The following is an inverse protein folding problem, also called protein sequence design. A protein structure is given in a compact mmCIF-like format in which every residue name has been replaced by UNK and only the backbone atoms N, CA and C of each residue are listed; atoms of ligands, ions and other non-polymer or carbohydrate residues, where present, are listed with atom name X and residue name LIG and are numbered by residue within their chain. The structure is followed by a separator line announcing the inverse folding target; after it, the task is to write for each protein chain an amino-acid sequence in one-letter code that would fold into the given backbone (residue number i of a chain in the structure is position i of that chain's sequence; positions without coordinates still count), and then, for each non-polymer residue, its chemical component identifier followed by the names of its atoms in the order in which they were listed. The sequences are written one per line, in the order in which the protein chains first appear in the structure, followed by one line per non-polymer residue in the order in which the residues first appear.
data_IF_760487553664
#
_entry.id   IF_760487553664
#
_cell.length_a   1.000
_cell.length_b   1.000
_cell.length_c   1.000
_cell.angle_alpha   90.00
_cell.angle_beta   90.00
_cell.angle_gamma   90.00
#
_symmetry.space_group_name_H-M   'P 1'
#
loop_
_entity.id
_entity.type
_entity.pdbx_description
1 polymer ?
#
# COMPACT_ATOMS: atom_id res chain seq x y z
N UNK A 1 -4.76 9.39 10.52
CA UNK A 1 -5.92 9.19 9.49
C UNK A 1 -7.57 10.09 9.91
N UNK A 2 -7.96 9.89 9.00
CA UNK A 2 -9.24 11.08 9.21
C UNK A 2 -10.50 10.34 8.57
N UNK A 3 -11.85 10.49 9.37
CA UNK A 3 -12.90 8.99 8.81
C UNK A 3 -14.05 10.18 8.87
N UNK A 4 -14.68 10.30 7.46
CA UNK A 4 -16.33 11.09 7.81
C UNK A 4 -17.01 10.84 8.50
N UNK A 5 -17.86 11.51 8.64
CA UNK A 5 -18.54 10.97 9.59
C UNK A 5 -20.65 10.63 9.17
N UNK A 6 -19.86 11.42 7.63
CA UNK A 6 -21.39 10.87 6.57
C UNK A 6 -21.01 10.41 5.56
N UNK A 7 -21.43 10.22 4.10
CA UNK A 7 -20.73 10.45 3.10
C UNK A 7 -19.85 11.66 2.58
N UNK A 8 -20.40 12.77 2.79
CA UNK A 8 -19.91 14.28 2.70
C UNK A 8 -18.29 14.43 3.21
N UNK A 9 -17.48 14.11 2.61
CA UNK A 9 -16.20 14.00 2.76
C UNK A 9 -15.72 14.93 3.21
N UNK A 10 -16.18 16.88 3.04
CA UNK A 10 -15.85 18.01 3.36
C UNK A 10 -16.66 18.12 4.87
N UNK A 11 -17.72 17.60 5.33
CA UNK A 11 -17.72 17.51 6.34
C UNK A 11 -17.32 17.41 7.78
N UNK A 12 -18.04 16.65 8.92
CA UNK A 12 -17.20 16.44 10.16
C UNK A 12 -16.17 14.86 9.92
N UNK A 13 -15.27 14.87 10.77
CA UNK A 13 -14.91 13.67 10.57
C UNK A 13 -13.73 12.96 12.30
N UNK A 14 -14.04 12.14 12.46
CA UNK A 14 -13.08 11.54 13.75
C UNK A 14 -11.42 11.45 13.38
N UNK A 15 -11.17 11.52 14.24
CA UNK A 15 -9.14 11.77 13.81
C UNK A 15 -8.56 10.73 14.74
N UNK A 16 -7.82 10.51 14.01
CA UNK A 16 -6.83 8.91 14.76
C UNK A 16 -5.65 9.33 14.27
N UNK A 17 -4.50 8.69 15.45
CA UNK A 17 -3.27 9.06 15.36
C UNK A 17 -2.55 7.48 15.69
N UNK A 18 -2.30 6.77 15.40
CA UNK A 18 -2.07 5.99 15.54
C UNK A 18 0.03 5.62 15.57
N UNK A 19 0.80 5.38 16.61
CA UNK A 19 2.24 5.04 16.91
C UNK A 19 2.28 3.58 16.08
N UNK A 20 2.92 3.46 15.34
CA UNK A 20 3.87 2.26 14.31
C UNK A 20 5.17 1.49 14.86
N UNK A 21 5.48 2.34 15.60
CA UNK A 21 6.58 2.16 15.73
C UNK A 21 7.78 3.08 15.89
N UNK A 22 9.40 3.15 16.20
CA UNK A 22 10.22 4.55 16.12
C UNK A 22 11.00 3.52 14.66
N UNK A 23 10.63 3.01 13.39
CA UNK A 23 10.98 3.10 12.43
C UNK A 23 10.26 4.22 11.16
N UNK A 24 11.21 4.37 10.44
CA UNK A 24 10.78 5.93 9.44
C UNK A 24 9.77 4.81 8.26
N UNK A 25 8.26 5.61 8.32
CA UNK A 25 6.95 4.73 7.49
C UNK A 25 6.64 5.52 6.48
N UNK A 26 7.31 5.54 5.09
CA UNK A 26 7.02 6.21 4.05
C UNK A 26 6.21 5.57 2.93
N UNK A 27 5.60 6.52 2.31
CA UNK A 27 4.44 5.58 0.69
C UNK A 27 3.40 5.57 1.32
N UNK A 28 2.49 5.92 2.52
CA UNK A 28 1.35 5.20 2.52
C UNK A 28 0.16 5.16 1.57
N UNK A 29 -0.40 4.00 1.65
CA UNK A 29 -1.42 3.40 0.88
C UNK A 29 -2.30 2.74 0.99
N UNK A 30 -3.42 3.81 1.41
CA UNK A 30 -4.75 2.81 1.87
C UNK A 30 -5.90 2.34 1.07
N UNK A 31 -6.66 1.40 1.86
CA UNK A 31 -7.75 0.38 0.84
C UNK A 31 -8.79 0.61 1.88
N UNK A 32 -9.86 0.64 2.11
CA UNK A 32 -11.11 0.19 1.95
C UNK A 32 -11.15 -0.99 2.14
N UNK A 33 -12.11 -1.76 3.18
CA UNK A 33 -12.57 -3.46 2.71
C UNK A 33 -13.70 -3.35 4.20
N UNK A 34 -14.94 -4.23 3.31
CA UNK A 34 -15.95 -4.03 4.74
C UNK A 34 -15.36 -4.10 5.97
N UNK A 35 -14.28 -4.90 6.62
CA UNK A 35 -14.06 -5.46 7.87
C UNK A 35 -13.09 -4.28 8.28
N UNK A 36 -12.04 -4.02 7.41
CA UNK A 36 -10.80 -3.27 7.92
C UNK A 36 -10.48 -2.14 7.05
N UNK A 37 -10.29 -0.84 7.58
CA UNK A 37 -8.73 -0.06 6.57
C UNK A 37 -7.53 -0.58 6.49
N UNK A 38 -7.43 -0.94 5.38
CA UNK A 38 -6.09 -1.77 5.42
C UNK A 38 -5.00 -0.69 4.16
N UNK A 39 -3.37 -0.95 5.11
CA UNK A 39 -2.44 0.25 5.01
C UNK A 39 -1.45 -0.52 4.35
N UNK A 40 -0.73 -0.30 3.08
CA UNK A 40 0.69 -0.33 2.97
C UNK A 40 1.75 0.71 2.85
N UNK A 41 2.82 0.12 3.88
CA UNK A 41 4.09 1.22 3.38
C UNK A 41 5.29 0.71 3.43
N UNK A 42 6.28 1.69 3.12
CA UNK A 42 7.31 1.14 3.31
C UNK A 42 8.39 1.68 4.29
N UNK A 43 8.90 0.40 5.30
CA UNK A 43 9.65 0.63 6.04
C UNK A 43 10.74 0.88 5.97
N UNK A 44 11.66 1.52 6.35
CA UNK A 44 13.19 2.32 6.81
C UNK A 44 13.48 1.97 8.40
N UNK A 45 14.68 1.82 8.54
CA UNK A 45 15.30 2.01 10.04
C UNK A 45 14.90 3.95 10.60
N UNK A 46 14.76 4.00 11.67
CA UNK A 46 14.91 4.52 12.72
C UNK A 46 15.46 6.23 11.56
N UNK A 47 16.42 6.10 11.14
CA UNK A 47 17.58 7.53 10.72
C UNK A 47 17.30 7.23 9.25
N UNK A 48 16.08 6.64 8.24
CA UNK A 48 15.46 6.63 7.27
C UNK A 48 16.40 6.34 6.04
N UNK A 49 17.33 5.74 6.40
CA UNK A 49 18.73 5.49 5.49
C UNK A 49 18.65 4.13 4.87
N UNK A 50 18.46 2.80 5.38
CA UNK A 50 17.87 1.81 4.95
C UNK A 50 16.55 1.08 4.45
N UNK A 51 16.05 0.79 3.64
CA UNK A 51 15.02 -0.05 3.67
C UNK A 51 14.76 -1.30 3.97
N UNK A 52 14.18 -1.83 4.77
CA UNK A 52 13.75 -2.54 5.46
C UNK A 52 12.42 -3.42 4.65
N UNK A 53 11.87 -3.22 3.68
CA UNK A 53 10.57 -4.08 3.12
C UNK A 53 9.22 -3.07 3.38
N UNK A 54 8.25 -3.07 2.55
CA UNK A 54 7.21 -3.09 2.68
C UNK A 54 6.36 -3.95 3.82
N UNK A 55 5.33 -3.13 4.61
CA UNK A 55 4.55 -3.57 5.80
C UNK A 55 3.17 -3.07 5.80
N UNK A 56 2.35 -4.06 5.91
CA UNK A 56 1.24 -3.79 6.14
C UNK A 56 0.06 -4.24 6.90
N UNK A 57 -1.00 -3.17 7.05
CA UNK A 57 -1.42 -3.01 8.38
C UNK A 57 -3.35 -2.88 7.97
N UNK A 58 -3.72 -3.31 9.14
CA UNK A 58 -5.39 -3.26 9.38
C UNK A 58 -5.23 -2.53 10.13
N UNK A 59 -6.82 -1.51 10.32
CA UNK A 59 -7.16 -0.91 11.62
C UNK A 59 -8.60 -0.92 11.33
N UNK A 60 -9.09 -0.73 12.87
CA UNK A 60 -10.65 -1.04 13.21
C UNK A 60 -11.52 -0.48 12.57
N UNK A 61 -11.79 -0.80 11.41
CA UNK A 61 -13.10 0.19 10.77
C UNK A 61 -14.10 0.10 11.01
N UNK A 62 -14.84 -1.10 12.38
CA UNK A 62 -15.88 -0.47 12.86
C UNK A 62 -15.78 0.45 14.09
N UNK A 63 -14.68 0.24 14.85
CA UNK A 63 -14.65 1.62 16.26
C UNK A 63 -14.34 2.78 15.44
N UNK A 64 -13.82 2.36 14.44
CA UNK A 64 -13.10 4.09 13.69
C UNK A 64 -14.37 4.83 12.92
N UNK A 65 -15.31 3.89 12.57
CA UNK A 65 -16.92 4.43 12.16
C UNK A 65 -17.56 5.10 13.23
N UNK A 66 -17.42 4.36 14.74
CA UNK A 66 -18.68 5.03 15.83
C UNK A 66 -17.50 6.02 16.78
N UNK A 67 -15.89 6.86 16.02
CA UNK A 67 -15.85 7.76 16.98
C UNK A 67 -15.31 6.96 17.68
N UNK A 68 -14.68 5.77 18.37
CA UNK A 68 -14.25 5.04 19.73
C UNK A 68 -12.80 4.82 19.46
N UNK A 69 -12.24 4.71 20.25
CA UNK A 69 -10.84 4.24 20.78
C UNK A 69 -10.43 3.14 19.41
N UNK A 70 -10.14 2.95 18.63
CA UNK A 70 -9.55 1.98 17.30
C UNK A 70 -8.23 1.56 17.48
N UNK A 71 -7.64 0.42 17.17
CA UNK A 71 -5.89 -0.30 17.08
C UNK A 71 -6.30 -1.17 16.00
N UNK A 72 -4.88 -1.12 15.74
CA UNK A 72 -4.54 -2.14 14.80
C UNK A 72 -3.69 -2.67 14.52
N UNK A 73 -3.86 -3.82 13.77
CA UNK A 73 -3.18 -5.28 13.65
C UNK A 73 -2.68 -5.18 12.20
N UNK A 74 -0.71 -5.68 12.67
CA UNK A 74 0.40 -6.46 11.52
C UNK A 74 0.44 -7.62 12.11
N UNK A 75 -0.05 -8.19 11.24
CA UNK A 75 0.78 -9.95 11.71
C UNK A 75 2.34 -10.28 11.45
N UNK A 76 2.84 -9.37 10.50
CA UNK A 76 4.06 -9.72 9.79
C UNK A 76 4.92 -8.00 10.11
N UNK A 77 6.19 -8.35 10.33
CA UNK A 77 7.28 -6.82 10.28
C UNK A 77 7.07 -7.03 8.71
N UNK A 78 7.99 -5.66 8.64
CA UNK A 78 8.88 -5.73 7.12
C UNK A 78 8.94 -7.08 6.76
N UNK A 79 9.08 -7.07 5.05
CA UNK A 79 9.03 -8.11 4.32
C UNK A 79 10.35 -8.27 4.48
N UNK A 80 11.54 -7.62 4.42
CA UNK A 80 12.81 -7.76 3.94
C UNK A 80 13.01 -6.36 2.65
N UNK A 81 13.79 -5.59 2.53
CA UNK A 81 14.61 -5.40 1.25
C UNK A 81 14.57 -5.24 0.17
N UNK A 82 14.67 -6.41 -0.12
CA UNK A 82 14.49 -7.31 -1.52
C UNK A 82 13.08 -7.36 -1.75
N UNK A 83 11.80 -7.17 -1.20
CA UNK A 83 10.16 -7.22 -1.43
C UNK A 83 9.85 -5.68 -1.68
N UNK A 84 9.85 -5.81 -3.01
CA UNK A 84 9.12 -4.28 -3.94
C UNK A 84 7.83 -3.94 -3.31
N UNK A 85 7.31 -2.55 -2.94
CA UNK A 85 6.44 -2.01 -2.52
C UNK A 85 4.89 -2.88 -3.17
N UNK A 86 4.18 -3.37 -1.95
CA UNK A 86 2.93 -3.28 -2.01
C UNK A 86 1.53 -2.89 -2.15
N UNK A 87 0.37 -2.78 -2.74
CA UNK A 87 -0.71 -2.32 -2.46
C UNK A 87 -1.74 -2.80 -1.75
N UNK A 88 -2.93 -2.06 -0.98
CA UNK A 88 -3.69 -3.04 -0.55
C UNK A 88 -5.00 -3.12 -1.47
N UNK A 89 -5.91 -3.69 -1.50
CA UNK A 89 -6.85 -3.58 -2.65
C UNK A 89 -8.16 -2.54 -1.56
N UNK A 90 -8.38 -1.96 -2.74
CA UNK A 90 -10.12 -0.88 -2.30
C UNK A 90 -11.18 -1.38 -2.56
N UNK A 91 -12.22 -1.02 -2.37
CA UNK A 91 -13.94 -1.73 -2.42
C UNK A 91 -14.12 -0.18 -4.14
N UNK A 92 -14.10 -0.86 -4.92
CA UNK A 92 -14.63 -0.41 -6.33
C UNK A 92 -15.92 -1.18 -6.86
N UNK A 93 -17.41 0.04 -6.93
CA UNK A 93 -18.35 -0.14 -7.42
C UNK A 93 -19.53 -0.40 -6.29
N UNK A 94 -21.01 -1.43 -6.32
CA UNK A 94 -22.04 -1.75 -5.27
C UNK A 94 -21.76 -3.27 -5.41
N UNK A 95 -20.81 -4.09 -6.03
CA UNK A 95 -20.39 -5.38 -5.53
C UNK A 95 -19.96 -5.62 -4.30
N UNK A 96 -19.88 -5.74 -3.05
CA UNK A 96 -19.06 -6.24 -2.31
C UNK A 96 -18.26 -7.27 -2.31
N UNK A 97 -16.80 -7.73 -1.60
CA UNK A 97 -17.00 -9.02 -1.24
C UNK A 97 -17.42 -9.55 -0.67
N UNK A 98 -17.44 -11.50 -1.10
CA UNK A 98 -17.89 -12.23 0.33
C UNK A 98 -17.63 -12.05 1.70
N UNK A 99 -18.84 -12.25 2.61
CA UNK A 99 -18.48 -11.85 3.87
C UNK A 99 -17.06 -12.94 4.37
N UNK A 100 -16.11 -11.95 5.12
CA UNK A 100 -14.76 -12.48 5.69
C UNK A 100 -13.79 -13.04 5.07
N UNK A 101 -14.00 -12.42 3.25
CA UNK A 101 -13.15 -12.69 2.38
C UNK A 101 -11.52 -11.62 2.79
N UNK A 102 -10.78 -11.83 2.72
CA UNK A 102 -9.16 -11.31 3.20
C UNK A 102 -9.16 -10.10 1.77
N UNK A 103 -8.55 -9.34 2.52
CA UNK A 103 -7.86 -8.26 1.75
C UNK A 103 -6.60 -8.81 0.64
N UNK A 104 -6.83 -8.49 -0.95
CA UNK A 104 -5.54 -8.50 -1.39
C UNK A 104 -4.71 -7.83 -1.86
N UNK A 105 -3.60 -8.05 -1.26
CA UNK A 105 -2.24 -7.07 -1.91
C UNK A 105 -1.68 -7.23 -3.07
N UNK A 106 -1.20 -6.11 -3.70
CA UNK A 106 -0.73 -6.81 -4.45
C UNK A 106 1.08 -6.07 -4.87
N UNK A 107 2.23 -7.00 -5.24
CA UNK A 107 3.69 -6.19 -5.09
C UNK A 107 3.74 -5.78 -6.45
N UNK A 108 4.33 -4.54 -6.65
CA UNK A 108 5.24 -4.25 -7.95
C UNK A 108 6.17 -5.53 -8.36
N UNK A 109 6.33 -5.67 -9.34
CA UNK A 109 7.15 -6.68 -10.53
C UNK A 109 8.43 -5.83 -10.82
N UNK A 110 9.19 -5.68 -10.01
CA UNK A 110 10.52 -4.83 -10.38
C UNK A 110 11.39 -4.36 -10.12
N UNK A 111 11.87 -4.93 -8.83
CA UNK A 111 13.23 -4.48 -8.27
C UNK A 111 13.73 -5.43 -8.02
N UNK A 112 15.21 -5.76 -8.78
CA UNK A 112 16.44 -6.76 -8.50
C UNK A 112 15.88 -8.35 -8.70
N UNK A 113 15.16 -9.07 -8.34
CA UNK A 113 15.01 -10.08 -8.61
C UNK A 113 13.43 -10.50 -8.66
N UNK A 114 12.54 -10.07 -8.64
CA UNK A 114 11.29 -10.82 -8.70
C UNK A 114 10.11 -9.59 -10.07
N UNK A 115 10.32 -11.11 -11.08
CA UNK A 115 9.39 -10.23 -11.92
C UNK A 115 8.01 -10.99 -12.24
N UNK A 116 7.38 -11.07 -10.55
CA UNK A 116 6.19 -11.38 -10.41
C UNK A 116 5.18 -10.15 -9.59
N UNK A 117 4.02 -10.27 -10.29
CA UNK A 117 2.97 -9.83 -9.55
C UNK A 117 2.25 -10.59 -8.28
N UNK A 118 3.69 -11.02 -7.42
CA UNK A 118 3.44 -11.51 -6.07
C UNK A 118 2.25 -10.62 -5.11
N UNK A 119 0.95 -11.58 -5.09
CA UNK A 119 -0.40 -11.23 -4.40
C UNK A 119 -0.49 -12.00 -3.01
N UNK A 120 -0.52 -11.40 -1.93
CA UNK A 120 -1.04 -11.86 -0.30
C UNK A 120 -2.48 -11.32 -0.24
N UNK A 121 -2.86 -12.04 0.95
CA UNK A 121 -3.90 -12.19 1.60
C UNK A 121 -4.04 -11.72 3.11
N UNK A 122 -4.23 -10.82 3.29
CA UNK A 122 -4.58 -10.35 4.61
C UNK A 122 -6.13 -10.15 5.04
N UNK A 123 -5.90 -11.42 6.38
CA UNK A 123 -7.73 -11.53 7.13
C UNK A 123 -6.80 -10.96 8.46
N UNK A 124 -7.54 -9.84 8.69
CA UNK A 124 -7.62 -9.72 10.36
C UNK A 124 -8.70 -9.91 11.10
N UNK A 125 -8.03 -10.32 12.62
CA UNK A 125 -8.87 -10.55 13.35
C UNK A 125 -8.51 -9.77 14.59
N UNK A 126 -9.77 -8.55 14.71
CA UNK A 126 -9.42 -7.88 16.35
C UNK A 126 -10.23 -8.27 17.47
N UNK A 127 -10.58 -9.16 17.40
CA UNK A 127 -10.99 -9.44 18.99
C UNK A 127 -9.61 -11.00 19.14
N UNK A 128 -8.85 -11.24 18.43
CA UNK A 128 -7.51 -12.35 18.81
C UNK A 128 -6.76 -12.05 17.50
N UNK A 129 -5.75 -10.75 17.62
CA UNK A 129 -5.33 -10.49 16.86
C UNK A 129 -4.02 -11.48 16.55
N UNK A 130 -3.61 -12.24 16.99
CA UNK A 130 -2.51 -13.64 16.71
C UNK A 130 -3.42 -14.51 15.85
N UNK A 131 -4.68 -14.75 15.37
CA UNK A 131 -5.26 -15.38 14.26
C UNK A 131 -5.25 -14.60 13.40
N UNK A 132 -4.71 -13.23 12.84
CA UNK A 132 -4.36 -12.71 12.03
C UNK A 132 -3.45 -12.91 10.79
N UNK A 133 -3.53 -13.28 9.69
CA UNK A 133 -2.64 -13.42 8.56
C UNK A 133 -2.44 -12.82 7.37
N UNK A 134 -1.48 -12.68 7.42
CA UNK A 134 -0.43 -12.55 5.86
C UNK A 134 0.16 -13.08 5.19
N UNK A 135 -0.43 -13.83 4.21
CA UNK A 135 -0.04 -15.21 3.77
C UNK A 135 0.62 -14.84 1.74
N UNK A 136 1.75 -15.28 0.92
CA UNK A 136 1.04 -15.07 -0.51
C UNK A 136 -0.23 -15.90 -0.61
N UNK A 137 -0.69 -15.58 -1.76
CA UNK A 137 -1.83 -16.08 -2.41
C UNK A 137 -1.80 -16.48 -3.75
N UNK A 138 -0.92 -15.70 -4.68
CA UNK A 138 -0.29 -16.06 -5.76
C UNK A 138 0.69 -15.03 -6.61
N UNK A 139 1.75 -15.92 -7.26
CA UNK A 139 2.58 -14.99 -7.89
C UNK A 139 2.24 -14.82 -9.49
N UNK A 140 1.72 -14.64 -10.10
CA UNK A 140 1.63 -14.44 -11.50
C UNK A 140 2.43 -13.92 -12.02
N UNK A 141 3.19 -14.17 -13.27
CA UNK A 141 4.37 -13.78 -14.20
C UNK A 141 3.50 -12.13 -14.51
N UNK A 142 4.44 -11.23 -14.39
CA UNK A 142 4.10 -9.45 -15.15
C UNK A 142 4.53 -9.98 -16.81
N UNK A 143 3.79 -9.16 -17.28
CA UNK A 143 4.29 -9.10 -19.04
C UNK A 143 5.42 -8.00 -18.95
N UNK A 144 6.29 -8.65 -19.76
CA UNK A 144 7.61 -7.86 -20.09
C UNK A 144 7.64 -6.33 -20.02
N UNK A 145 8.34 -5.36 -19.24
CA UNK A 145 8.46 -3.82 -19.38
C UNK A 145 10.04 -3.71 -19.31
N UNK A 146 10.05 -2.75 -19.69
CA UNK A 146 11.64 -1.67 -19.13
C UNK A 146 11.43 -1.00 -17.79
N UNK A 147 11.74 -1.26 -16.96
CA UNK A 147 11.73 -0.19 -16.01
C UNK A 147 13.02 0.90 -15.99
N UNK A 148 12.34 2.17 -15.98
CA UNK A 148 12.95 3.28 -15.96
C UNK A 148 13.87 3.34 -15.11
N UNK A 149 14.65 4.29 -14.94
CA UNK A 149 15.37 5.07 -14.21
C UNK A 149 16.29 4.02 -13.20
N UNK A 150 16.40 2.41 -13.75
CA UNK A 150 17.25 1.61 -12.69
C UNK A 150 18.23 1.85 -11.46
N UNK A 151 18.54 2.56 -11.69
CA UNK A 151 20.06 2.84 -10.64
C UNK A 151 19.62 4.58 -10.10
N UNK A 152 18.76 5.14 -10.61
CA UNK A 152 18.24 6.55 -9.71
C UNK A 152 16.75 6.80 -9.72
N UNK A 153 16.36 7.37 -9.09
CA UNK A 153 14.95 7.86 -8.57
C UNK A 153 15.07 9.86 -9.92
N UNK A 154 16.00 9.77 -9.99
CA UNK A 154 16.04 11.31 -10.58
C UNK A 154 16.67 11.27 -12.42
N UNK A 155 15.73 10.28 -12.92
CA UNK A 155 15.69 10.44 -15.02
C UNK A 155 14.69 10.74 -15.39
N UNK A 156 13.69 11.52 -15.15
CA UNK A 156 12.17 11.70 -15.79
C UNK A 156 12.72 13.20 -15.30
N UNK A 157 12.17 14.04 -16.29
CA UNK A 157 12.99 15.41 -16.14
C UNK A 157 11.20 15.67 -16.09
N UNK A 158 10.62 16.66 -14.92
CA UNK A 158 9.65 17.21 -14.74
C UNK A 158 9.47 18.59 -15.78
N UNK A 159 8.74 18.58 -17.32
CA UNK A 159 8.55 19.86 -18.24
C UNK A 159 7.85 20.88 -17.61
N UNK A 160 8.02 21.83 -17.98
CA UNK A 160 7.64 23.28 -17.32
C UNK A 160 8.00 23.92 -16.06
N UNK A 161 9.05 23.27 -15.94
CA UNK A 161 8.99 24.28 -13.86
C UNK A 161 10.57 24.45 -14.49
N UNK A 162 10.74 25.53 -14.02
CA UNK A 162 12.10 26.34 -13.93
C UNK A 162 12.79 26.19 -12.55
N UNK A 163 12.50 25.73 -11.65
CA UNK A 163 13.08 24.81 -10.18
C UNK A 163 12.51 23.27 -10.41
N UNK A 164 13.77 22.29 -10.82
CA UNK A 164 13.92 21.04 -10.98
C UNK A 164 12.76 20.48 -9.55
N UNK A 165 11.61 20.22 -9.68
CA UNK A 165 10.58 19.16 -9.20
C UNK A 165 10.89 17.72 -9.57
N UNK A 166 10.85 16.73 -9.48
CA UNK A 166 11.01 15.46 -10.10
C UNK A 166 9.98 14.55 -9.78
N UNK A 167 8.99 13.65 -10.96
CA UNK A 167 7.83 12.66 -10.42
C UNK A 167 8.50 11.16 -10.45
N UNK A 168 8.11 10.87 -9.32
CA UNK A 168 7.92 9.34 -9.07
C UNK A 168 7.51 8.68 -10.20
N UNK A 169 7.98 8.06 -11.55
CA UNK A 169 7.19 7.37 -12.67
C UNK A 169 7.86 6.02 -12.68
N UNK A 170 6.91 4.86 -12.08
CA UNK A 170 7.19 3.64 -12.07
C UNK A 170 6.85 2.66 -13.32
N UNK A 171 6.16 3.41 -13.71
CA UNK A 171 5.53 2.99 -15.32
C UNK A 171 5.26 3.85 -16.32
N UNK A 172 6.27 4.30 -17.19
CA UNK A 172 6.48 4.50 -18.60
C UNK A 172 6.30 4.12 -20.34
N UNK A 173 5.25 3.82 -20.59
CA UNK A 173 5.14 2.93 -21.82
C UNK A 173 5.66 3.68 -22.83
N UNK A 174 7.06 3.85 -23.22
CA UNK A 174 7.28 4.59 -24.51
C UNK A 174 6.93 3.95 -26.07
N UNK A 175 5.11 3.94 -26.11
CA UNK A 175 4.29 3.91 -27.45
C UNK A 175 5.14 5.09 -28.16
N UNK A 176 6.08 4.70 -29.44
CA UNK A 176 6.27 5.73 -29.71
C UNK A 176 5.66 4.68 -31.58
N UNK A 177 4.94 4.65 -31.81
CA UNK A 177 3.99 4.18 -33.27
C UNK A 177 3.54 5.70 -33.86
N UNK A 178 4.58 5.45 -35.03
CA UNK A 178 4.09 6.26 -35.70
C UNK A 178 2.87 5.88 -36.77
N UNK A 179 1.92 6.50 -36.72
CA UNK A 179 0.68 6.84 -37.14
C UNK A 179 1.14 7.09 -39.04
N UNK A 180 0.87 6.03 -39.86
CA UNK A 180 1.02 6.24 -41.17
C UNK A 180 -0.68 5.74 -41.79
#
# INVERSE_FOLDING_TARGET
MAISTTSDATGSYYRYGFHLGSNFFDYPHLGVWPDAYYMSMNVFNASGTTYLGPQPFAFDRTKMLAGQPATFVSPVGPLGGSVDAFLPADLDGSRLPPTGAPNTFVGFPGQATNPNYTTYHFHVDFVTPANSTFTTFASPSAAGFTALCPSTRACVPENGVTRGRQFHCKLCRRSRHPLV
#
